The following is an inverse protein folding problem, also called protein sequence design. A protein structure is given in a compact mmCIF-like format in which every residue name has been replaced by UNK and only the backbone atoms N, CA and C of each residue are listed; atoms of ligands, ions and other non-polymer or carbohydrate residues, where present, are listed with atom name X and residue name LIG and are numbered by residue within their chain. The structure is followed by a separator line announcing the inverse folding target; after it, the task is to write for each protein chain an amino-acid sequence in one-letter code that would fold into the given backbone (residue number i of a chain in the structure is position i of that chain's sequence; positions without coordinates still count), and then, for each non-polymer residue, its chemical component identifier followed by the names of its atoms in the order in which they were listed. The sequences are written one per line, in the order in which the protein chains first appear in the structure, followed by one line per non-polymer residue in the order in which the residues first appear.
data_IF_602063529485
#
_entry.id   IF_602063529485
#
_cell.length_a   1.000
_cell.length_b   1.000
_cell.length_c   1.000
_cell.angle_alpha   90.00
_cell.angle_beta   90.00
_cell.angle_gamma   90.00
#
_symmetry.space_group_name_H-M   'P 1'
#
loop_
_entity.id
_entity.type
_entity.pdbx_description
1 polymer ?
#
# COMPACT_ATOMS: atom_id res chain seq x y z
N UNK A 1 -50.40 -10.09 64.68
CA UNK A 1 -49.09 -9.66 63.58
C UNK A 1 -48.14 -10.52 63.65
N UNK A 2 -47.96 -11.68 62.95
CA UNK A 2 -47.23 -12.71 62.54
C UNK A 2 -46.08 -12.14 61.46
N UNK A 3 -45.16 -12.20 61.43
CA UNK A 3 -44.53 -12.01 60.23
C UNK A 3 -43.41 -13.52 59.35
N UNK A 4 -43.82 -13.91 58.58
CA UNK A 4 -43.76 -15.04 57.94
C UNK A 4 -42.05 -14.76 57.97
N UNK A 5 -41.04 -15.66 58.23
CA UNK A 5 -39.78 -16.02 58.32
C UNK A 5 -39.60 -16.68 56.60
N UNK A 6 -38.49 -15.49 55.93
CA UNK A 6 -38.32 -15.70 54.53
C UNK A 6 -36.83 -16.57 54.88
N UNK A 7 -37.25 -18.06 54.19
CA UNK A 7 -36.36 -18.56 54.34
C UNK A 7 -35.24 -18.62 53.33
N UNK A 8 -33.68 -18.54 53.31
CA UNK A 8 -33.43 -17.87 52.15
C UNK A 8 -32.80 -18.92 51.16
N UNK A 9 -33.24 -19.03 49.95
CA UNK A 9 -32.70 -20.28 48.74
C UNK A 9 -31.18 -20.31 48.81
N UNK A 10 -30.48 -21.37 48.42
CA UNK A 10 -29.11 -21.58 48.44
C UNK A 10 -28.78 -21.11 47.13
N UNK A 11 -27.63 -20.44 47.75
CA UNK A 11 -26.99 -19.95 46.24
C UNK A 11 -26.79 -21.03 44.96
N UNK A 12 -27.20 -20.35 43.59
CA UNK A 12 -27.07 -21.07 42.71
C UNK A 12 -25.65 -21.73 42.74
N UNK A 13 -24.97 -23.05 42.46
CA UNK A 13 -23.82 -23.08 42.10
C UNK A 13 -23.67 -22.76 40.90
N UNK A 14 -22.35 -21.89 40.73
CA UNK A 14 -21.86 -21.12 39.28
C UNK A 14 -21.91 -22.51 38.16
N UNK A 15 -22.14 -21.83 36.82
CA UNK A 15 -21.95 -22.87 35.64
C UNK A 15 -20.10 -23.66 35.63
N UNK A 16 -20.47 -24.64 35.76
CA UNK A 16 -19.27 -25.55 35.58
C UNK A 16 -18.48 -25.10 33.98
N UNK A 17 -17.53 -24.26 33.48
CA UNK A 17 -17.42 -24.17 32.44
C UNK A 17 -16.26 -25.22 32.08
N UNK A 18 -16.74 -26.24 31.20
CA UNK A 18 -15.58 -27.46 30.72
C UNK A 18 -14.61 -26.38 29.85
N UNK A 19 -13.29 -26.24 30.33
CA UNK A 19 -12.29 -26.05 29.60
C UNK A 19 -11.92 -26.44 28.00
N UNK A 20 -12.62 -27.41 27.87
CA UNK A 20 -12.19 -28.17 26.07
C UNK A 20 -13.89 -28.21 25.38
N UNK A 21 -14.93 -27.17 25.64
CA UNK A 21 -15.80 -27.03 25.18
C UNK A 21 -15.58 -25.70 23.82
N UNK A 22 -14.75 -25.67 23.27
CA UNK A 22 -14.68 -25.09 22.52
C UNK A 22 -13.63 -24.89 20.81
N UNK A 23 -13.01 -26.33 20.26
CA UNK A 23 -12.08 -25.94 19.91
C UNK A 23 -12.87 -27.16 18.80
N UNK A 24 -13.12 -25.91 17.39
CA UNK A 24 -13.65 -26.70 16.24
C UNK A 24 -12.67 -27.35 15.88
N UNK A 25 -13.26 -28.66 15.33
CA UNK A 25 -12.18 -30.19 14.57
C UNK A 25 -11.68 -29.40 13.25
N UNK A 26 -12.43 -28.62 13.15
CA UNK A 26 -11.92 -27.95 11.83
C UNK A 26 -10.66 -27.54 11.80
N UNK A 27 -9.74 -28.02 11.28
CA UNK A 27 -8.23 -27.46 10.93
C UNK A 27 -8.21 -26.17 10.48
N UNK A 28 -7.21 -25.19 11.08
CA UNK A 28 -7.39 -23.72 10.50
C UNK A 28 -6.29 -24.04 9.59
N UNK A 29 -6.53 -23.06 8.41
CA UNK A 29 -6.08 -22.89 7.31
C UNK A 29 -3.96 -22.98 7.81
N UNK A 30 -3.30 -22.97 6.92
CA UNK A 30 -2.03 -22.91 6.95
C UNK A 30 -1.63 -21.57 7.59
N UNK A 31 -0.81 -20.94 8.50
CA UNK A 31 -0.63 -19.73 8.60
C UNK A 31 0.58 -19.22 7.21
N UNK A 32 0.06 -17.68 6.67
CA UNK A 32 1.11 -17.49 5.18
C UNK A 32 2.38 -17.29 6.15
N UNK A 33 3.32 -17.32 5.04
CA UNK A 33 4.96 -17.37 5.19
C UNK A 33 5.04 -16.16 5.71
N UNK A 34 4.73 -14.59 5.59
CA UNK A 34 4.26 -13.90 5.76
C UNK A 34 3.32 -12.91 5.75
N UNK A 35 2.97 -12.25 7.03
CA UNK A 35 2.28 -11.54 7.38
C UNK A 35 2.05 -10.02 6.20
N UNK A 36 1.39 -9.63 5.31
CA UNK A 36 1.25 -8.87 4.70
C UNK A 36 0.83 -7.58 5.09
N UNK A 37 1.65 -6.91 5.28
CA UNK A 37 1.73 -5.17 6.11
C UNK A 37 -0.02 -4.75 5.57
N UNK A 38 -0.58 -3.86 6.44
CA UNK A 38 -1.78 -3.12 5.38
C UNK A 38 -1.06 -1.88 4.38
N UNK A 39 0.03 -1.77 4.87
CA UNK A 39 0.92 -0.11 4.19
C UNK A 39 1.99 -1.23 3.03
N UNK A 40 1.86 -2.84 2.87
CA UNK A 40 2.78 -2.86 1.90
C UNK A 40 2.13 -2.99 0.40
N UNK A 41 2.70 -1.90 -0.46
CA UNK A 41 2.38 -1.67 -1.59
C UNK A 41 2.82 -3.16 -2.36
N UNK A 42 1.64 -3.43 -2.74
CA UNK A 42 1.74 -4.77 -3.81
C UNK A 42 1.91 -4.55 -5.19
N UNK A 43 2.57 -4.92 -6.34
CA UNK A 43 2.70 -5.04 -7.61
C UNK A 43 1.19 -6.70 -8.08
N UNK A 44 0.44 -5.90 -8.69
CA UNK A 44 -0.56 -6.79 -9.38
C UNK A 44 0.00 -8.05 -10.25
N UNK A 45 1.34 -7.71 -10.66
CA UNK A 45 2.23 -8.85 -11.40
C UNK A 45 2.62 -9.70 -10.88
N UNK A 46 2.80 -9.56 -9.45
CA UNK A 46 3.30 -10.46 -8.20
C UNK A 46 2.48 -11.23 -7.55
N UNK A 47 1.12 -10.97 -7.99
CA UNK A 47 0.43 -11.83 -7.74
C UNK A 47 0.09 -13.03 -8.32
N UNK A 48 -0.31 -14.34 -7.52
CA UNK A 48 -0.40 -15.54 -8.53
C UNK A 48 -1.95 -15.81 -8.99
N UNK A 49 -2.18 -16.47 -9.88
CA UNK A 49 -3.15 -16.81 -10.46
C UNK A 49 -4.72 -16.70 -9.62
N UNK A 50 -5.05 -16.95 -8.47
CA UNK A 50 -5.95 -17.09 -7.78
C UNK A 50 -6.18 -15.92 -7.14
N UNK A 51 -5.23 -15.29 -7.08
CA UNK A 51 -5.17 -13.89 -6.02
C UNK A 51 -5.93 -12.93 -6.61
N UNK A 52 -6.33 -12.07 -5.82
CA UNK A 52 -7.52 -11.03 -6.20
C UNK A 52 -7.07 -9.03 -5.50
N UNK A 53 -7.21 -8.26 -6.23
CA UNK A 53 -6.94 -6.49 -5.88
C UNK A 53 -7.86 -5.99 -5.38
N UNK A 54 -8.36 -5.44 -4.40
CA UNK A 54 -9.41 -4.46 -4.35
C UNK A 54 -8.95 -3.14 -4.79
N UNK A 55 -9.76 -2.54 -6.12
CA UNK A 55 -10.13 -1.23 -6.75
C UNK A 55 -10.59 -0.18 -5.98
N UNK A 56 -9.97 0.81 -6.03
CA UNK A 56 -10.27 2.13 -5.33
C UNK A 56 -11.89 2.32 -5.49
N UNK A 57 -12.22 1.90 -6.37
CA UNK A 57 -13.97 1.89 -6.60
C UNK A 57 -14.52 0.62 -5.66
N UNK A 58 -13.89 -0.08 -4.58
CA UNK A 58 -13.81 -1.60 -3.63
C UNK A 58 -14.53 -2.69 -4.36
N UNK A 59 -14.06 -2.66 -5.88
CA UNK A 59 -14.42 -4.04 -6.32
C UNK A 59 -13.39 -5.04 -6.00
N UNK A 60 -13.43 -6.28 -6.24
CA UNK A 60 -12.69 -7.46 -6.02
C UNK A 60 -11.98 -7.82 -7.39
N UNK A 61 -11.05 -7.78 -7.77
CA UNK A 61 -10.61 -7.90 -9.51
C UNK A 61 -9.70 -9.09 -9.65
N UNK A 62 -9.28 -9.58 -10.54
CA UNK A 62 -7.78 -10.35 -10.80
C UNK A 62 -7.35 -9.67 -11.23
N UNK A 63 -5.64 -10.38 -11.42
CA UNK A 63 -4.67 -9.07 -11.52
C UNK A 63 -4.89 -8.96 -13.06
N UNK A 64 -5.21 -9.47 -13.67
CA UNK A 64 -4.94 -9.11 -15.12
C UNK A 64 -6.39 -7.91 -15.32
N UNK A 65 -7.48 -8.44 -14.78
CA UNK A 65 -8.51 -7.51 -15.10
C UNK A 65 -8.31 -6.26 -14.40
N UNK A 66 -7.58 -6.13 -13.11
CA UNK A 66 -6.77 -4.86 -12.63
C UNK A 66 -6.00 -4.13 -13.16
N UNK A 67 -5.03 -4.73 -13.66
CA UNK A 67 -4.33 -4.03 -15.17
C UNK A 67 -5.38 -3.45 -16.28
N UNK A 68 -6.27 -4.11 -16.44
CA UNK A 68 -6.63 -3.71 -18.01
C UNK A 68 -7.71 -2.52 -17.68
N UNK A 69 -8.02 -2.43 -16.01
CA UNK A 69 -9.11 -1.44 -15.57
C UNK A 69 -8.81 0.05 -16.44
N UNK A 70 -9.32 1.13 -16.83
CA UNK A 70 -8.71 2.26 -16.77
C UNK A 70 -8.42 3.64 -15.99
N UNK A 71 -9.11 2.84 -15.06
CA UNK A 71 -8.82 3.59 -13.75
C UNK A 71 -8.29 3.41 -12.73
N UNK A 72 -7.32 2.51 -12.95
CA UNK A 72 -6.56 1.28 -12.38
C UNK A 72 -5.31 2.71 -11.89
N UNK A 73 -5.04 2.95 -10.31
CA UNK A 73 -3.64 3.53 -10.20
C UNK A 73 -2.16 2.61 -10.49
N UNK A 74 -1.02 3.60 -10.85
CA UNK A 74 0.18 2.74 -11.53
C UNK A 74 0.53 2.16 -10.49
N UNK A 75 1.35 0.92 -10.82
CA UNK A 75 1.66 -0.18 -9.94
C UNK A 75 3.30 1.07 -9.40
N UNK A 76 3.50 0.19 -8.23
CA UNK A 76 5.21 0.82 -8.11
C UNK A 76 6.09 0.89 -9.44
N UNK A 77 6.57 -0.25 -9.62
CA UNK A 77 7.12 -0.51 -11.16
C UNK A 77 6.96 0.78 -12.04
N UNK A 78 5.65 0.81 -12.72
CA UNK A 78 5.33 2.15 -13.37
C UNK A 78 5.58 3.15 -12.61
N UNK A 79 5.44 3.71 -11.45
CA UNK A 79 5.04 5.15 -10.81
C UNK A 79 7.30 5.33 -10.69
N UNK A 80 8.11 4.35 -10.61
CA UNK A 80 9.48 4.42 -10.42
C UNK A 80 9.69 4.64 -11.80
N UNK A 81 9.27 4.17 -12.67
CA UNK A 81 9.69 4.09 -14.30
C UNK A 81 9.37 5.51 -14.57
N UNK A 82 7.86 6.15 -14.48
CA UNK A 82 7.60 7.17 -14.62
C UNK A 82 8.53 8.49 -14.10
N UNK A 83 9.11 8.15 -12.50
CA UNK A 83 9.50 9.05 -12.22
C UNK A 83 11.23 9.03 -12.74
N UNK A 84 11.42 8.24 -12.83
CA UNK A 84 13.38 7.92 -13.63
C UNK A 84 13.08 8.78 -14.80
N UNK A 85 12.40 8.43 -15.88
CA UNK A 85 11.97 9.39 -16.87
C UNK A 85 11.94 10.84 -16.90
N UNK A 86 11.29 11.45 -15.68
CA UNK A 86 10.69 12.89 -15.34
C UNK A 86 12.06 13.64 -14.96
N UNK A 87 13.11 12.72 -14.08
CA UNK A 87 13.93 13.20 -13.80
C UNK A 87 15.23 13.33 -15.08
N UNK A 88 15.19 11.88 -15.81
CA UNK A 88 16.49 12.34 -16.53
C UNK A 88 15.71 13.56 -17.81
N UNK A 89 14.60 13.48 -18.16
CA UNK A 89 14.08 14.69 -18.54
C UNK A 89 14.53 16.59 -17.73
N UNK A 90 14.45 16.22 -17.00
CA UNK A 90 14.64 16.98 -15.96
C UNK A 90 16.08 18.10 -16.17
N UNK A 91 17.12 16.56 -16.02
CA UNK A 91 18.23 16.79 -16.12
C UNK A 91 18.91 17.04 -17.12
N UNK A 92 18.74 16.60 -18.53
CA UNK A 92 18.81 16.94 -19.76
C UNK A 92 18.08 18.42 -20.28
N UNK A 93 17.03 18.70 -19.34
CA UNK A 93 17.01 19.90 -20.06
C UNK A 93 17.65 21.26 -18.96
N UNK A 94 17.87 21.04 -17.74
CA UNK A 94 18.85 21.58 -16.71
C UNK A 94 20.56 21.90 -17.46
N UNK A 95 20.93 20.56 -17.73
CA UNK A 95 22.45 20.96 -18.80
C UNK A 95 22.46 21.80 -20.09
N UNK A 96 20.92 21.62 -20.70
CA UNK A 96 21.40 22.51 -22.18
C UNK A 96 20.96 23.68 -21.80
N UNK A 97 20.50 24.25 -20.82
CA UNK A 97 20.39 25.74 -19.80
C UNK A 97 21.67 26.20 -19.68
N UNK A 98 21.85 25.21 -19.02
CA UNK A 98 23.29 25.70 -18.18
C UNK A 98 24.70 25.81 -19.50
N UNK A 99 24.52 24.80 -20.46
CA UNK A 99 25.45 25.08 -21.21
C UNK A 99 24.92 26.24 -22.70
N UNK A 100 23.89 26.66 -22.76
CA UNK A 100 23.00 27.96 -23.28
C UNK A 100 23.73 29.46 -22.15
N UNK A 101 23.71 28.94 -21.05
CA UNK A 101 23.98 30.07 -19.88
C UNK A 101 25.91 30.35 -20.34
N UNK A 102 26.51 29.43 -20.16
CA UNK A 102 27.70 29.41 -20.30
C UNK A 102 27.96 29.74 -21.99
N UNK A 103 27.75 29.48 -22.97
CA UNK A 103 27.65 30.07 -24.26
C UNK A 103 27.75 31.79 -24.70
N UNK A 104 26.45 32.48 -23.83
CA UNK A 104 26.23 33.54 -24.12
C UNK A 104 27.35 34.54 -22.85
N UNK A 105 27.59 33.59 -21.64
CA UNK A 105 28.92 34.25 -20.90
C UNK A 105 29.52 34.46 -21.63
N UNK A 106 30.60 33.42 -22.39
CA UNK A 106 31.82 33.85 -23.20
C UNK A 106 31.44 34.35 -24.29
N UNK A 107 30.42 34.47 -24.33
CA UNK A 107 30.39 35.81 -26.12
C UNK A 107 29.89 37.13 -25.42
N UNK A 108 29.26 36.99 -24.17
CA UNK A 108 29.23 38.58 -23.60
C UNK A 108 31.08 39.03 -23.08
N UNK A 109 31.92 37.97 -22.75
CA UNK A 109 32.84 38.18 -22.61
C UNK A 109 34.15 38.21 -24.18
N UNK A 110 33.97 37.99 -24.68
CA UNK A 110 34.45 38.14 -25.99
C UNK A 110 34.01 39.18 -26.44
N UNK A 111 32.59 39.98 -26.41
CA UNK A 111 32.61 40.68 -26.78
C UNK A 111 33.26 42.34 -26.16
N UNK A 112 33.12 42.17 -24.97
CA UNK A 112 33.80 42.86 -23.86
C UNK A 112 35.44 43.19 -24.35
N UNK A 113 36.07 42.62 -24.63
CA UNK A 113 37.55 42.18 -25.12
C UNK A 113 37.74 42.68 -26.42
N UNK A 114 36.68 42.50 -27.55
CA UNK A 114 36.92 43.57 -28.71
C UNK A 114 36.77 45.08 -28.95
N UNK A 115 35.74 45.61 -27.37
CA UNK A 115 35.56 46.98 -27.20
C UNK A 115 36.63 47.79 -27.12
N UNK A 116 37.99 47.31 -26.12
CA UNK A 116 38.90 47.52 -24.97
C UNK A 116 40.53 47.70 -26.25
#
# INVERSE_FOLDING_TARGET
MELDAITPAPPATPPQVHHTEGHSDVSRPPQPSRLRRLSELIDPLTLGERSHVRSPSGQILGAAEFMAHPGRPLSIRERQEAIREKVRAATAKLAEETKKAEEEAAAAAAAKKRKA
#
